data_IF_568825615611
#
_entry.id   IF_568825615611
#
_cell.length_a   1.000
_cell.length_b   1.000
_cell.length_c   1.000
_cell.angle_alpha   90.00
_cell.angle_beta   90.00
_cell.angle_gamma   90.00
#
_symmetry.space_group_name_H-M   'P 1'
#
loop_
_entity.id
_entity.type
_entity.pdbx_description
1 polymer ?
#
# COMPACT_ATOMS: atom_id res chain seq x y z
N UNK A 1 17.96 -26.29 17.22
CA UNK A 1 15.93 -26.30 16.69
C UNK A 1 15.97 -24.90 16.65
N UNK A 2 16.26 -24.50 15.10
CA UNK A 2 15.53 -23.62 14.09
C UNK A 2 14.24 -23.24 14.63
N UNK A 3 13.61 -22.09 15.29
CA UNK A 3 11.98 -22.00 15.22
C UNK A 3 12.39 -21.81 14.13
N UNK A 4 11.05 -22.41 12.86
CA UNK A 4 10.35 -22.04 11.78
C UNK A 4 9.71 -20.60 12.33
N UNK A 5 9.84 -19.28 11.80
CA UNK A 5 9.54 -17.81 12.23
C UNK A 5 7.98 -18.35 11.75
N UNK A 6 6.65 -18.42 12.32
CA UNK A 6 5.80 -18.51 11.50
C UNK A 6 5.09 -16.95 10.66
N UNK A 7 5.02 -16.83 9.57
CA UNK A 7 4.77 -16.00 8.94
C UNK A 7 3.55 -15.17 9.36
N UNK A 8 4.07 -13.84 9.85
CA UNK A 8 3.06 -12.79 10.57
C UNK A 8 2.22 -11.94 9.47
N UNK A 9 2.09 -12.53 8.21
CA UNK A 9 0.74 -12.44 7.30
C UNK A 9 0.17 -13.08 7.51
N UNK A 10 -1.38 -13.33 7.45
CA UNK A 10 -2.46 -14.31 7.96
C UNK A 10 -3.88 -13.62 7.23
N UNK A 11 -4.05 -14.90 6.15
CA UNK A 11 -5.27 -14.55 5.83
C UNK A 11 -6.43 -14.77 5.79
N UNK A 12 -7.43 -14.32 6.00
CA UNK A 12 -8.70 -14.66 6.91
C UNK A 12 -9.63 -15.15 5.48
N UNK A 13 -10.70 -15.79 6.33
CA UNK A 13 -11.54 -16.88 5.47
C UNK A 13 -12.82 -15.68 4.84
N UNK A 14 -12.63 -14.21 4.81
CA UNK A 14 -13.70 -13.54 4.12
C UNK A 14 -14.31 -13.14 2.94
N UNK A 15 -13.01 -14.33 2.04
CA UNK A 15 -13.39 -14.01 0.58
C UNK A 15 -13.97 -15.30 0.10
N UNK A 16 -14.03 -16.30 1.61
CA UNK A 16 -14.31 -18.05 1.28
C UNK A 16 -13.73 -18.34 0.33
N UNK A 17 -14.41 -19.02 -0.92
CA UNK A 17 -13.28 -20.22 -1.55
C UNK A 17 -12.14 -19.47 -2.03
N UNK A 18 -12.20 -18.06 -2.19
CA UNK A 18 -11.05 -17.53 -3.01
C UNK A 18 -10.23 -16.29 -2.25
N UNK A 19 -10.25 -17.10 -0.82
CA UNK A 19 -9.16 -16.75 0.19
C UNK A 19 -7.38 -16.13 -0.76
N UNK A 20 -6.71 -15.64 0.18
CA UNK A 20 -5.49 -15.44 -0.19
C UNK A 20 -4.72 -16.65 0.23
N UNK A 21 -3.87 -16.88 -0.13
CA UNK A 21 -2.62 -18.43 0.28
C UNK A 21 -1.31 -17.67 -0.04
N UNK A 22 -0.59 -18.69 0.73
CA UNK A 22 0.68 -18.19 1.13
C UNK A 22 1.64 -19.23 0.86
N UNK A 23 2.63 -18.94 -0.29
CA UNK A 23 3.22 -19.90 -0.75
C UNK A 23 5.22 -19.40 -0.07
N UNK A 24 5.63 -20.08 1.16
CA UNK A 24 6.49 -20.07 1.52
C UNK A 24 7.71 -20.18 1.15
N UNK A 25 7.50 -20.87 0.04
CA UNK A 25 8.90 -21.03 -1.05
C UNK A 25 9.19 -20.85 -1.99
N UNK A 26 8.47 -19.44 -2.45
CA UNK A 26 8.26 -18.58 -3.73
C UNK A 26 9.94 -18.12 -3.43
N UNK A 27 10.04 -17.34 -4.98
CA UNK A 27 11.18 -16.74 -5.01
C UNK A 27 11.26 -16.15 -6.22
N UNK A 28 11.15 -14.47 -5.67
CA UNK A 28 10.97 -13.13 -6.60
C UNK A 28 12.47 -12.56 -6.73
N UNK A 29 12.46 -12.32 -8.13
CA UNK A 29 13.90 -12.35 -8.68
C UNK A 29 15.76 -13.20 -7.81
N UNK A 30 15.16 -14.62 -8.01
CA UNK A 30 16.04 -15.64 -7.64
C UNK A 30 16.35 -15.47 -6.52
N UNK A 31 15.81 -14.80 -5.38
CA UNK A 31 15.79 -15.08 -3.95
C UNK A 31 14.74 -14.98 -3.25
N UNK A 32 14.81 -16.00 -2.19
CA UNK A 32 13.59 -16.46 -1.14
C UNK A 32 12.63 -14.90 -0.60
N UNK A 33 11.05 -15.48 -1.34
CA UNK A 33 10.03 -14.54 -0.82
C UNK A 33 9.41 -15.58 -0.46
N UNK A 34 8.18 -15.08 0.29
CA UNK A 34 6.73 -15.38 1.03
C UNK A 34 6.12 -14.69 -0.19
N UNK A 35 5.61 -15.78 -1.18
CA UNK A 35 4.67 -14.82 -2.55
C UNK A 35 3.29 -15.36 -1.85
N UNK A 36 2.64 -14.50 -1.77
CA UNK A 36 0.59 -14.36 -1.60
C UNK A 36 0.64 -14.23 -2.96
N UNK A 37 -0.51 -15.69 -3.18
CA UNK A 37 -1.09 -16.11 -4.19
C UNK A 37 -2.77 -16.58 -4.17
N UNK A 38 -3.31 -16.68 -4.43
CA UNK A 38 -4.81 -16.87 -4.25
C UNK A 38 -5.78 -15.65 -5.07
N UNK A 39 -7.01 -15.42 -3.69
CA UNK A 39 -7.23 -13.76 -4.04
C UNK A 39 -8.65 -14.08 -5.00
N UNK A 40 -9.53 -13.03 -4.84
CA UNK A 40 -10.51 -13.27 -5.46
C UNK A 40 -10.38 -12.43 -6.69
N UNK A 41 -10.07 -12.36 -7.89
CA UNK A 41 -10.18 -11.71 -9.01
C UNK A 41 -11.29 -11.28 -10.28
N UNK A 42 -11.62 -10.26 -10.07
CA UNK A 42 -12.68 -9.58 -10.68
C UNK A 42 -11.73 -8.50 -12.29
N UNK A 43 -11.89 -9.05 -13.37
CA UNK A 43 -11.26 -8.50 -14.47
C UNK A 43 -9.70 -8.24 -14.22
N UNK A 44 -9.15 -6.79 -14.01
CA UNK A 44 -8.20 -6.34 -13.68
C UNK A 44 -7.72 -6.31 -12.31
N UNK A 45 -8.75 -6.16 -11.50
CA UNK A 45 -8.48 -6.04 -10.26
C UNK A 45 -8.65 -7.41 -9.24
N UNK A 46 -7.15 -7.46 -8.29
CA UNK A 46 -7.33 -8.76 -7.57
C UNK A 46 -7.27 -8.18 -6.05
N UNK A 47 -8.38 -9.13 -5.16
CA UNK A 47 -8.69 -8.76 -4.34
C UNK A 47 -7.92 -9.75 -3.15
N UNK A 48 -7.83 -9.17 -1.77
CA UNK A 48 -6.91 -9.84 -0.84
C UNK A 48 -7.31 -9.06 0.49
N UNK A 49 -7.50 -10.58 1.54
CA UNK A 49 -7.75 -10.38 2.51
C UNK A 49 -7.13 -10.82 3.77
N UNK A 50 -6.90 -10.16 4.59
CA UNK A 50 -5.92 -10.87 5.96
C UNK A 50 -6.00 -9.90 7.40
N UNK A 51 -6.26 -11.02 8.31
CA UNK A 51 -6.53 -11.05 9.86
C UNK A 51 -5.41 -10.47 9.86
N UNK A 52 -4.03 -10.31 10.21
CA UNK A 52 -3.01 -9.81 10.25
C UNK A 52 -2.13 -9.89 9.09
N UNK A 53 -1.29 -8.78 8.95
CA UNK A 53 -0.40 -8.19 7.76
C UNK A 53 0.59 -7.72 8.50
N UNK A 54 2.02 -8.21 8.85
CA UNK A 54 3.30 -7.53 8.79
C UNK A 54 4.66 -8.10 8.00
N UNK A 55 5.49 -7.25 7.93
CA UNK A 55 6.75 -7.77 7.18
C UNK A 55 8.03 -7.81 8.38
N UNK A 56 8.51 -8.64 8.60
CA UNK A 56 9.36 -8.79 9.90
C UNK A 56 10.95 -8.35 8.96
N UNK A 57 11.83 -7.92 10.00
CA UNK A 57 13.24 -7.58 9.57
C UNK A 57 13.68 -8.96 8.94
N UNK A 58 14.32 -8.32 7.30
CA UNK A 58 14.81 -9.54 6.73
C UNK A 58 14.01 -10.12 5.53
N UNK A 59 12.34 -10.10 6.15
CA UNK A 59 11.76 -10.80 5.72
C UNK A 59 11.36 -10.34 3.97
N UNK A 60 10.63 -10.74 3.39
CA UNK A 60 10.61 -10.54 1.67
C UNK A 60 9.25 -10.89 1.89
N UNK A 61 8.23 -10.34 1.65
CA UNK A 61 6.60 -10.41 1.47
C UNK A 61 6.31 -9.74 0.03
N UNK A 62 5.90 -10.92 -1.41
CA UNK A 62 5.41 -10.23 -2.66
C UNK A 62 3.70 -10.64 -2.62
N UNK A 63 3.30 -9.88 -3.50
CA UNK A 63 2.18 -10.50 -4.09
C UNK A 63 2.72 -10.91 -5.39
N UNK A 64 1.73 -12.04 -5.72
CA UNK A 64 2.09 -12.31 -6.96
C UNK A 64 0.90 -11.67 -8.14
N UNK A 65 1.63 -11.48 -8.89
CA UNK A 65 0.54 -10.72 -10.28
C UNK A 65 0.42 -11.85 -11.33
N UNK A 66 -1.09 -12.47 -11.50
CA UNK A 66 -1.65 -13.05 -12.55
C UNK A 66 -1.52 -12.53 -13.65
N UNK A 67 -1.35 -12.82 -14.88
CA UNK A 67 -1.79 -12.32 -16.22
C UNK A 67 -3.11 -11.30 -15.81
N UNK A 68 -3.08 -10.10 -16.48
CA UNK A 68 -4.00 -9.54 -17.23
C UNK A 68 -4.76 -8.68 -15.71
N UNK A 69 -3.91 -8.78 -14.04
CA UNK A 69 -4.17 -8.00 -12.86
C UNK A 69 -3.19 -6.77 -13.24
N UNK A 70 -4.32 -5.04 -12.88
CA UNK A 70 -3.48 -3.69 -12.74
C UNK A 70 -3.35 -3.45 -11.85
N UNK A 71 -4.10 -4.05 -10.90
CA UNK A 71 -4.72 -3.53 -9.19
C UNK A 71 -4.76 -4.64 -8.19
N UNK A 72 -4.32 -4.85 -7.15
CA UNK A 72 -4.52 -5.07 -5.83
C UNK A 72 -4.87 -4.77 -4.90
N UNK A 73 -6.00 -5.35 -4.34
CA UNK A 73 -6.19 -4.43 -3.48
C UNK A 73 -6.12 -5.85 -2.26
N UNK A 74 -5.84 -5.06 -1.22
CA UNK A 74 -5.73 -5.39 0.46
C UNK A 74 -5.93 -5.04 1.64
N UNK A 75 -7.45 -5.59 2.30
CA UNK A 75 -8.19 -5.58 3.30
C UNK A 75 -6.87 -5.75 4.54
N UNK A 76 -6.97 -5.05 5.61
CA UNK A 76 -6.39 -5.71 6.52
C UNK A 76 -8.04 -5.93 7.97
N UNK A 77 -8.48 -7.04 8.20
CA UNK A 77 -9.39 -6.86 9.09
C UNK A 77 -9.30 -7.03 10.61
N UNK A 78 -7.93 -7.76 10.88
CA UNK A 78 -7.53 -7.42 12.08
C UNK A 78 -7.66 -5.97 13.12
N UNK A 79 -7.46 -6.08 14.43
CA UNK A 79 -6.82 -5.13 15.50
C UNK A 79 -5.99 -4.40 15.89
N UNK A 80 -4.73 -4.67 14.57
CA UNK A 80 -3.53 -4.18 14.87
C UNK A 80 -3.27 -3.42 13.80
N UNK A 81 -2.23 -2.48 13.96
CA UNK A 81 -1.54 -1.68 12.78
C UNK A 81 -0.93 -2.63 12.20
N UNK A 82 -0.36 -2.48 11.03
CA UNK A 82 0.67 -3.17 9.93
C UNK A 82 2.06 -2.53 10.20
N UNK A 83 3.62 -3.64 10.38
CA UNK A 83 4.25 -3.12 11.14
C UNK A 83 5.31 -3.47 9.37
N UNK A 84 5.63 -2.87 9.01
CA UNK A 84 6.74 -3.23 7.61
C UNK A 84 8.41 -2.71 7.77
N UNK A 85 9.21 -3.66 8.09
CA UNK A 85 10.44 -3.79 8.62
C UNK A 85 10.82 -4.37 7.48
N UNK A 86 10.48 -5.42 6.85
CA UNK A 86 11.54 -6.02 5.64
C UNK A 86 11.03 -5.40 4.27
N UNK A 87 11.06 -6.13 2.97
CA UNK A 87 10.95 -5.67 1.74
C UNK A 87 9.37 -5.93 1.67
N UNK A 88 8.49 -5.06 0.90
CA UNK A 88 7.15 -5.62 0.61
C UNK A 88 6.77 -5.45 -0.57
N UNK A 89 6.57 -6.16 -1.80
CA UNK A 89 6.52 -5.79 -2.87
C UNK A 89 5.31 -6.71 -4.16
N UNK A 90 5.33 -6.07 -5.09
CA UNK A 90 4.38 -6.91 -6.13
C UNK A 90 5.34 -7.45 -7.09
N UNK A 91 5.18 -8.82 -7.51
CA UNK A 91 6.21 -9.30 -8.51
C UNK A 91 5.47 -9.39 -9.91
N UNK A 92 5.53 -8.07 -10.15
CA UNK A 92 5.29 -7.51 -11.62
C UNK A 92 4.87 -6.21 -11.29
N UNK A 93 3.98 -5.24 -12.38
CA UNK A 93 3.57 -3.90 -12.34
C UNK A 93 2.50 -3.65 -11.88
N UNK A 94 1.51 -4.14 -11.38
CA UNK A 94 0.47 -4.01 -11.05
C UNK A 94 0.65 -3.11 -9.64
N UNK A 95 -0.71 -2.10 -9.50
CA UNK A 95 -0.86 -0.71 -8.35
C UNK A 95 -1.07 -1.55 -7.34
N UNK A 96 -0.58 -1.34 -6.21
CA UNK A 96 -0.76 -1.79 -4.61
C UNK A 96 -1.69 -0.96 -3.98
N UNK A 97 -3.05 -1.52 -3.20
CA UNK A 97 -3.32 -0.79 -2.13
C UNK A 97 -3.81 -1.20 -1.50
N UNK A 98 -3.50 -0.67 0.08
CA UNK A 98 -3.24 -1.24 1.25
C UNK A 98 -4.23 -0.50 2.27
N UNK A 99 -5.43 -1.21 2.84
CA UNK A 99 -6.27 -0.63 3.61
C UNK A 99 -6.37 -1.53 5.02
N UNK A 100 -5.87 -0.61 6.37
CA UNK A 100 -5.61 -1.06 7.25
C UNK A 100 -6.19 0.32 8.52
N UNK A 101 -7.52 0.54 8.96
CA UNK A 101 -7.80 1.19 9.51
C UNK A 101 -7.11 1.76 11.48
N UNK A 102 -6.19 0.45 11.72
CA UNK A 102 -4.99 0.51 12.90
C UNK A 102 -4.30 1.40 12.73
N UNK A 103 -3.82 1.62 10.90
CA UNK A 103 -2.70 2.10 10.94
C UNK A 103 -1.66 1.08 10.05
N UNK A 104 -0.47 2.01 9.70
CA UNK A 104 0.31 1.35 9.34
C UNK A 104 1.69 1.91 9.41
N UNK A 105 3.22 1.12 10.38
CA UNK A 105 4.57 1.82 10.24
C UNK A 105 4.95 1.20 9.03
N UNK A 106 6.00 1.99 8.28
CA UNK A 106 6.66 1.74 7.70
C UNK A 106 8.42 2.08 8.55
N UNK A 107 9.28 1.06 8.95
CA UNK A 107 10.40 0.95 10.18
C UNK A 107 11.27 1.13 9.41
N UNK A 108 12.60 1.49 9.90
CA UNK A 108 13.64 2.14 9.32
C UNK A 108 14.40 1.54 8.28
N UNK A 109 14.25 0.17 7.84
CA UNK A 109 14.71 -0.80 7.00
C UNK A 109 13.82 -1.08 6.03
N UNK A 110 12.42 -0.90 6.25
CA UNK A 110 11.37 -1.37 5.08
C UNK A 110 12.18 -0.33 3.97
N UNK A 111 11.66 -1.38 3.45
CA UNK A 111 11.86 -1.53 1.45
C UNK A 111 10.41 -1.60 0.76
N UNK A 112 10.22 -0.91 -0.23
CA UNK A 112 9.65 -1.20 -1.18
C UNK A 112 9.76 -1.72 -2.77
N UNK A 113 9.81 -2.85 -3.06
CA UNK A 113 9.68 -3.44 -4.35
C UNK A 113 8.40 -3.48 -5.16
N UNK A 114 7.79 -2.16 -5.70
CA UNK A 114 6.73 -2.31 -6.38
C UNK A 114 7.11 -1.33 -7.63
N UNK A 115 6.57 -2.38 -9.14
CA UNK A 115 6.67 -1.78 -10.65
C UNK A 115 5.47 -0.73 -10.77
N UNK A 116 4.57 -0.75 -9.73
CA UNK A 116 3.42 -0.22 -9.61
C UNK A 116 3.18 0.98 -9.05
N UNK A 117 2.31 1.59 -8.83
CA UNK A 117 1.96 2.84 -7.46
C UNK A 117 1.30 1.94 -6.54
N UNK A 118 1.79 2.59 -5.64
CA UNK A 118 1.44 2.46 -4.40
C UNK A 118 -0.02 3.59 -3.48
N UNK A 119 -0.89 2.77 -2.91
CA UNK A 119 -1.84 3.46 -2.04
C UNK A 119 -2.06 2.86 -0.60
N UNK A 120 -2.00 3.52 0.26
CA UNK A 120 -2.08 3.50 1.49
C UNK A 120 -3.00 3.90 2.41
N UNK A 121 -4.33 3.06 2.76
CA UNK A 121 -4.99 4.29 3.79
C UNK A 121 -5.81 3.43 4.46
N UNK A 122 -5.69 4.25 5.90
CA UNK A 122 -6.27 4.00 6.97
C UNK A 122 -7.89 4.08 7.04
N UNK A 123 -8.43 4.22 6.14
CA UNK A 123 -9.88 4.43 6.07
C UNK A 123 -10.95 3.39 6.11
N UNK A 124 -11.94 3.21 6.27
CA UNK A 124 -12.76 2.04 6.63
C UNK A 124 -13.26 1.25 5.38
N UNK A 125 -13.10 1.78 4.50
CA UNK A 125 -13.22 0.96 2.44
C UNK A 125 -12.56 1.54 1.91
N UNK A 126 -12.52 0.84 1.07
CA UNK A 126 -11.89 1.40 -0.49
C UNK A 126 -13.49 1.53 -1.71
N UNK A 127 -13.51 2.88 -2.13
CA UNK A 127 -14.52 3.21 -2.59
C UNK A 127 -14.09 3.08 -4.76
N UNK A 128 -15.83 1.94 -5.07
CA UNK A 128 -14.86 1.72 -6.52
C UNK A 128 -16.05 2.67 -7.65
N UNK A 129 -15.90 2.69 -8.74
CA UNK A 129 -16.48 4.01 -9.57
C UNK A 129 -18.20 3.60 -9.76
N UNK A 130 -18.22 1.91 -9.76
CA UNK A 130 -19.39 1.62 -9.70
C UNK A 130 -20.57 1.57 -8.22
N UNK A 131 -19.53 2.15 -7.78
CA UNK A 131 -20.42 2.23 -6.37
C UNK A 131 -20.36 1.42 -5.17
N UNK A 132 -19.69 0.36 -5.62
CA UNK A 132 -18.94 -0.67 -4.58
C UNK A 132 -18.14 -0.13 -3.84
N UNK A 133 -18.37 -0.70 -2.61
CA UNK A 133 -17.17 -0.31 -1.46
C UNK A 133 -16.40 -1.33 -1.02
N UNK A 134 -15.18 -1.85 -0.83
CA UNK A 134 -14.41 -3.09 -0.50
C UNK A 134 -14.18 -2.91 0.94
N UNK A 135 -14.94 -3.17 2.02
CA UNK A 135 -14.82 -2.79 3.51
C UNK A 135 -13.51 -3.28 4.47
N UNK A 136 -12.96 -2.79 4.99
CA UNK A 136 -12.20 -3.20 6.21
C UNK A 136 -12.36 -4.41 7.22
N UNK A 137 -13.83 -3.81 7.52
CA UNK A 137 -14.49 -5.04 8.56
C UNK A 137 -16.14 -5.69 7.58
N UNK A 138 -15.48 -6.52 6.35
CA UNK A 138 -16.37 -7.48 5.88
C UNK A 138 -17.79 -8.07 6.86
N UNK A 139 -18.82 -7.90 7.09
CA UNK A 139 -20.42 -8.45 8.00
C UNK A 139 -20.34 -9.82 7.54
N UNK A 140 -19.45 -10.46 6.56
CA UNK A 140 -19.46 -11.87 6.36
C UNK A 140 -19.31 -12.15 4.88
N UNK A 141 -18.90 -13.40 4.78
CA UNK A 141 -18.07 -13.74 3.12
C UNK A 141 -18.54 -13.00 2.21
N UNK A 142 -17.52 -12.16 1.39
CA UNK A 142 -18.41 -10.83 1.31
C UNK A 142 -17.65 -10.78 -0.57
N UNK A 143 -18.91 -11.40 -1.10
CA UNK A 143 -18.75 -11.69 -2.61
C UNK A 143 -18.46 -10.82 -3.17
N UNK A 144 -17.07 -10.16 -3.40
CA UNK A 144 -16.64 -9.14 -4.34
C UNK A 144 -16.99 -9.21 -5.68
N UNK A 145 -17.60 -8.55 -6.60
CA UNK A 145 -18.52 -8.52 -7.46
C UNK A 145 -17.52 -7.30 -8.56
N UNK A 146 -16.51 -7.03 -8.12
CA UNK A 146 -16.61 -5.34 -9.03
C UNK A 146 -15.52 -5.86 -10.24
N UNK A 147 -15.63 -4.64 -11.00
CA UNK A 147 -14.59 -5.22 -12.21
C UNK A 147 -14.28 -3.16 -12.36
N UNK A 148 -14.53 -2.24 -11.52
CA UNK A 148 -14.44 -0.99 -11.94
C UNK A 148 -13.24 -0.59 -11.24
N UNK A 149 -13.10 0.87 -11.62
CA UNK A 149 -11.69 1.10 -10.50
C UNK A 149 -11.93 1.93 -9.51
N UNK A 150 -11.26 1.99 -8.59
CA UNK A 150 -10.93 2.45 -7.09
C UNK A 150 -11.21 4.43 -7.42
N UNK A 151 -12.63 4.56 -7.11
CA UNK A 151 -12.17 5.81 -6.96
C UNK A 151 -11.62 6.58 -6.54
N UNK A 152 -10.78 7.37 -6.56
CA UNK A 152 -10.07 8.21 -5.61
C UNK A 152 -10.04 9.06 -4.46
N UNK A 153 -10.09 9.33 -3.69
CA UNK A 153 -9.70 9.99 -2.24
C UNK A 153 -11.10 10.66 -2.23
N UNK A 154 -12.28 9.96 -1.60
CA UNK A 154 -13.15 10.49 -0.74
C UNK A 154 -13.07 10.73 0.55
N UNK A 155 -12.91 12.43 0.71
CA UNK A 155 -12.68 12.12 2.36
C UNK A 155 -13.85 12.75 3.11
N UNK A 156 -14.56 11.86 3.25
CA UNK A 156 -15.80 11.90 3.70
C UNK A 156 -15.95 10.96 5.09
N UNK A 157 -15.08 9.78 5.34
CA UNK A 157 -14.97 9.00 6.14
C UNK A 157 -14.79 9.02 7.25
N UNK A 158 -14.99 8.00 8.74
CA UNK A 158 -14.43 8.04 9.90
C UNK A 158 -12.60 7.41 9.95
N UNK A 159 -12.10 8.13 9.12
CA UNK A 159 -10.38 7.56 9.15
C UNK A 159 -10.02 7.63 10.17
N UNK A 160 -9.38 6.71 11.23
CA UNK A 160 -8.77 5.97 12.13
C UNK A 160 -7.25 5.25 12.06
N UNK A 161 -6.28 5.60 13.19
CA UNK A 161 -5.11 5.21 12.59
C UNK A 161 -4.01 6.11 12.44
N UNK A 162 -3.01 5.74 12.56
CA UNK A 162 -1.72 6.44 12.05
C UNK A 162 -0.90 5.85 10.97
N UNK A 163 -0.42 6.64 9.84
CA UNK A 163 0.45 6.03 8.81
C UNK A 163 1.55 6.50 9.53
N UNK A 164 2.77 6.25 9.42
CA UNK A 164 4.12 6.46 10.18
C UNK A 164 4.97 5.76 9.19
N UNK A 165 5.40 7.05 8.93
CA UNK A 165 6.77 6.16 7.95
C UNK A 165 7.99 7.04 8.60
N UNK A 166 9.06 6.18 9.07
CA UNK A 166 10.53 6.06 9.52
C UNK A 166 11.68 5.31 8.09
N UNK A 167 10.85 4.78 7.02
CA UNK A 167 11.78 4.20 6.27
C UNK A 167 12.10 5.26 5.11
N UNK A 168 13.32 5.04 4.20
CA UNK A 168 14.16 5.36 2.94
C UNK A 168 13.26 4.73 1.83
N UNK A 169 12.62 5.23 1.23
CA UNK A 169 11.67 4.96 -0.27
C UNK A 169 12.01 5.30 -1.02
N UNK A 170 12.51 4.60 -2.10
CA UNK A 170 12.39 5.38 -3.32
C UNK A 170 11.83 4.29 -4.44
N UNK A 171 10.68 5.21 -5.13
CA UNK A 171 9.78 5.16 -6.14
C UNK A 171 10.47 4.53 -6.96
N UNK A 172 10.06 4.09 -8.43
CA UNK A 172 10.92 3.82 -9.85
C UNK A 172 10.01 5.19 -10.52
N UNK A 173 10.48 5.63 -11.78
CA UNK A 173 10.65 7.20 -12.09
C UNK A 173 8.97 6.82 -12.67
N UNK A 174 7.97 8.15 -12.72
CA UNK A 174 6.45 8.20 -12.69
C UNK A 174 5.56 7.52 -11.77
N UNK A 175 5.96 6.97 -11.08
CA UNK A 175 5.08 5.62 -10.15
C UNK A 175 4.60 6.90 -8.92
N UNK A 176 3.50 6.80 -8.41
CA UNK A 176 2.80 7.23 -7.44
C UNK A 176 2.86 6.76 -5.95
N UNK A 177 2.53 7.56 -5.27
CA UNK A 177 2.77 7.27 -3.57
C UNK A 177 1.70 8.02 -3.36
N UNK A 178 1.00 7.66 -2.38
CA UNK A 178 -0.36 7.96 -1.58
C UNK A 178 -0.35 7.27 -0.32
N UNK A 179 -0.36 8.18 0.73
CA UNK A 179 -0.86 7.85 2.11
C UNK A 179 -2.37 8.48 2.65
N UNK A 180 -2.74 8.05 2.92
CA UNK A 180 -4.32 8.56 3.86
C UNK A 180 -5.05 7.99 4.97
N UNK A 181 -4.55 8.86 5.47
CA UNK A 181 -4.91 8.23 6.91
C UNK A 181 -5.44 9.66 8.09
N UNK A 182 -5.96 9.06 8.97
CA UNK A 182 -6.23 10.75 10.02
C UNK A 182 -5.26 10.79 10.54
N UNK A 183 -3.72 10.38 10.63
CA UNK A 183 -2.75 10.83 11.13
C UNK A 183 -2.03 10.55 10.49
N UNK A 184 -0.81 11.09 9.20
CA UNK A 184 0.44 10.97 8.61
C UNK A 184 1.22 11.52 9.17
N UNK A 185 2.24 10.75 9.70
CA UNK A 185 3.64 11.24 10.09
C UNK A 185 4.63 10.74 9.23
N UNK A 186 5.76 11.74 8.77
CA UNK A 186 6.81 11.29 7.77
C UNK A 186 8.08 11.89 8.49
N UNK A 187 8.99 10.95 8.54
CA UNK A 187 10.24 11.42 9.39
C UNK A 187 11.28 11.14 8.48
N UNK A 188 10.88 9.64 7.41
CA UNK A 188 12.34 9.62 6.39
C UNK A 188 12.31 10.05 5.41
N UNK A 189 13.05 9.17 3.89
CA UNK A 189 12.46 9.77 2.91
C UNK A 189 11.44 9.27 1.77
N UNK A 190 10.99 10.36 1.12
CA UNK A 190 10.13 9.55 -0.25
C UNK A 190 10.69 10.48 -0.96
N UNK A 191 11.21 9.62 -2.70
CA UNK A 191 11.49 9.65 -3.58
C UNK A 191 10.59 8.95 -4.62
N UNK A 192 10.29 9.80 -5.62
CA UNK A 192 9.47 9.63 -7.01
C UNK A 192 9.68 10.07 -8.14
N UNK A 193 10.89 10.22 -8.83
CA UNK A 193 11.35 11.14 -9.89
C UNK A 193 10.35 11.41 -10.56
N UNK A 194 9.65 12.46 -11.11
CA UNK A 194 8.41 12.46 -12.11
C UNK A 194 7.42 11.93 -11.60
N UNK A 195 7.09 11.49 -10.40
CA UNK A 195 5.80 10.97 -9.86
C UNK A 195 5.49 11.63 -9.04
N UNK A 196 4.84 11.18 -8.43
CA UNK A 196 3.50 12.17 -7.24
C UNK A 196 3.55 11.33 -5.60
N UNK A 197 4.01 12.15 -4.71
CA UNK A 197 3.69 11.95 -3.54
C UNK A 197 2.86 12.55 -2.85
N UNK A 198 1.55 11.81 -2.35
CA UNK A 198 0.64 12.52 -1.89
C UNK A 198 0.31 12.13 -0.08
N UNK A 199 0.80 13.16 1.03
CA UNK A 199 -0.05 13.02 2.21
C UNK A 199 -0.98 13.57 2.58
N UNK A 200 -2.10 12.64 2.95
CA UNK A 200 -3.25 13.30 3.11
C UNK A 200 -4.12 12.74 4.34
N UNK A 201 -4.60 13.45 5.32
CA UNK A 201 -5.20 13.27 6.64
C UNK A 201 -5.60 14.72 7.54
N UNK A 202 -6.09 14.86 8.79
CA UNK A 202 -6.67 15.15 9.11
C UNK A 202 -5.46 15.98 9.61
N UNK A 203 -4.31 15.93 10.33
CA UNK A 203 -3.12 15.71 10.58
C UNK A 203 -1.98 15.40 9.93
N UNK A 204 -0.95 16.12 9.51
CA UNK A 204 0.28 15.73 8.38
C UNK A 204 1.37 16.23 9.56
N UNK A 205 2.06 15.36 9.57
CA UNK A 205 3.25 16.09 10.47
C UNK A 205 4.63 15.40 9.30
N UNK A 206 5.48 16.14 9.08
CA UNK A 206 6.71 16.19 8.51
C UNK A 206 7.94 16.29 9.48
N UNK A 207 8.87 15.70 9.12
CA UNK A 207 10.01 15.81 10.73
C UNK A 207 11.18 16.62 9.62
N UNK A 208 11.59 17.35 11.05
CA UNK A 208 12.99 18.52 10.40
C UNK A 208 14.03 17.60 9.51
N UNK A 209 14.36 16.14 9.60
CA UNK A 209 15.44 15.59 8.53
C UNK A 209 14.64 15.41 7.79
N UNK A 210 13.07 14.91 7.04
CA UNK A 210 12.12 14.39 6.01
C UNK A 210 12.47 14.79 5.09
N UNK A 211 12.66 14.08 3.85
CA UNK A 211 12.87 14.28 2.18
C UNK A 211 11.39 13.99 1.37
N UNK A 212 10.80 14.80 0.73
CA UNK A 212 10.06 14.36 -0.38
C UNK A 212 10.80 14.96 -1.65
N UNK A 213 10.43 13.95 -2.25
CA UNK A 213 11.67 14.08 -3.74
C UNK A 213 10.59 13.87 -4.68
N UNK A 214 10.35 14.70 -5.39
CA UNK A 214 9.68 14.45 -6.62
C UNK A 214 10.11 14.57 -8.11
N UNK A 215 11.70 15.32 -8.13
CA UNK A 215 11.94 15.97 -8.76
C UNK A 215 12.30 14.95 -10.42
N UNK A 216 12.42 15.11 -11.56
CA UNK A 216 12.77 14.63 -12.70
C UNK A 216 13.78 14.73 -13.01
N UNK A 217 14.72 14.18 -14.17
CA UNK A 217 15.97 14.85 -14.56
C UNK A 217 15.64 15.81 -15.38
N UNK A 218 14.38 16.30 -16.12
CA UNK A 218 14.02 17.10 -16.55
C UNK A 218 13.24 18.21 -15.94
N UNK A 219 13.28 18.62 -14.78
CA UNK A 219 12.78 19.83 -14.00
C UNK A 219 11.32 19.51 -13.45
N UNK A 220 10.99 18.94 -12.57
CA UNK A 220 9.68 18.91 -12.11
C UNK A 220 8.54 19.87 -10.72
N UNK A 221 9.05 21.57 -11.60
CA UNK A 221 8.54 22.81 -10.83
C UNK A 221 8.20 23.69 -11.83
N UNK A 222 6.76 23.96 -11.82
CA UNK A 222 6.15 24.83 -12.59
C UNK A 222 6.44 25.83 -11.16
N UNK A 223 7.49 26.91 -11.62
CA UNK A 223 7.54 27.93 -10.86
C UNK A 223 6.54 28.86 -11.16
N UNK A 224 5.49 29.67 -10.37
CA UNK A 224 4.45 30.76 -10.46
C UNK A 224 5.52 31.93 -10.68
N UNK A 225 5.14 31.99 -12.14
CA UNK A 225 6.06 33.40 -12.37
C UNK A 225 5.34 34.41 -11.76
N UNK A 226 6.52 35.49 -9.97
CA UNK A 226 5.77 36.03 -9.76
C UNK A 226 6.60 37.02 -10.20
N UNK A 227 6.05 37.72 -11.53
CA UNK A 227 6.54 38.93 -12.09
C UNK A 227 6.09 40.18 -11.23
N UNK A 228 7.26 40.85 -10.27
CA UNK A 228 6.75 41.68 -9.67
C UNK A 228 6.38 43.05 -10.39
N UNK A 229 5.17 43.50 -10.22
CA UNK A 229 5.17 44.58 -10.85
C UNK A 229 5.65 45.92 -10.25
N UNK A 230 7.01 46.50 -10.32
CA UNK A 230 7.66 47.24 -9.83
C UNK A 230 6.77 48.50 -10.15
N UNK A 231 5.86 49.61 -10.05
CA UNK A 231 5.42 50.65 -10.03
C UNK A 231 6.57 51.84 -10.29
#
# INVERSE_FOLDING_TARGET
>A
MALACQAQVWPDESLGPESSTLESEGRVNGLPALLIEGGAQRGQNLFHSFLEFNVDLQQRVYFANPAAVSNIFTRITGSHPSEIWGTLGVDGEADLYLLNPNGFLFGATATLDIAGSLMVSTGEDLPFADGFRYPATPTQTSDVLTMSVPLGLQTGLPIQGTIRNVAQIAFNPEQSLTFLGHRVEHFGSLASPGGTLQLLGDTVTVGETATLDVSAPNGGGEHPDWRGVSG
#
